data_IF_664691070797
#
_entry.id   IF_664691070797
#
_cell.length_a   1.000
_cell.length_b   1.000
_cell.length_c   1.000
_cell.angle_alpha   90.00
_cell.angle_beta   90.00
_cell.angle_gamma   90.00
#
_symmetry.space_group_name_H-M   'P 1'
#
loop_
_entity.id
_entity.type
_entity.pdbx_description
1 polymer ?
#
# COMPACT_ATOMS: atom_id res chain seq x y z
N UNK A 1 -6.25 27.42 -6.34
CA UNK A 1 -6.09 27.02 -5.26
C UNK A 1 -4.92 27.44 -4.72
N UNK A 2 -5.43 28.06 -3.55
CA UNK A 2 -4.23 28.90 -2.24
C UNK A 2 -3.36 28.46 -1.73
N UNK A 3 -3.47 27.07 -2.07
CA UNK A 3 -2.01 26.38 -1.66
C UNK A 3 -0.50 26.76 -1.65
N UNK A 4 -0.48 27.68 -3.22
CA UNK A 4 1.03 27.94 -3.99
C UNK A 4 0.86 29.54 -3.15
N UNK A 5 0.47 30.29 -1.97
CA UNK A 5 0.32 31.43 -2.18
C UNK A 5 1.35 31.65 -0.50
N UNK A 6 1.42 30.09 -0.09
CA UNK A 6 1.39 29.64 1.80
C UNK A 6 0.26 29.97 2.73
N UNK A 7 0.90 30.20 4.11
CA UNK A 7 0.04 30.55 5.32
C UNK A 7 0.45 31.81 5.54
N UNK A 8 -0.72 32.63 5.92
CA UNK A 8 0.06 33.79 6.64
C UNK A 8 -1.12 33.72 8.20
N UNK A 9 0.30 34.55 8.65
CA UNK A 9 -0.34 34.80 9.72
C UNK A 9 -0.10 36.31 10.66
N UNK A 10 -1.55 36.78 11.02
CA UNK A 10 -1.42 37.93 10.86
C UNK A 10 -2.27 38.71 12.13
N UNK A 11 -1.04 39.46 12.78
CA UNK A 11 -1.64 40.19 13.79
C UNK A 11 -2.22 41.65 13.29
N UNK A 12 -3.33 41.27 14.39
CA UNK A 12 -4.48 42.53 13.94
C UNK A 12 -4.37 43.64 15.26
N UNK A 13 -4.80 44.80 14.92
CA UNK A 13 -4.34 45.97 15.69
C UNK A 13 -6.16 45.44 16.80
N UNK A 14 -5.61 45.84 18.03
CA UNK A 14 -6.95 46.01 18.87
C UNK A 14 -8.43 46.16 18.38
N UNK A 15 -8.84 46.89 17.56
CA UNK A 15 -9.88 46.93 16.50
C UNK A 15 -10.32 46.45 15.40
N UNK A 16 -9.47 45.12 14.90
CA UNK A 16 -9.45 44.17 14.06
C UNK A 16 -9.14 44.75 12.55
N UNK A 17 -8.75 45.90 12.52
CA UNK A 17 -9.05 46.75 11.65
C UNK A 17 -7.73 47.08 10.76
N UNK A 18 -7.10 46.92 11.17
CA UNK A 18 -5.69 46.56 10.14
C UNK A 18 -4.53 45.34 10.87
N UNK A 19 -3.82 45.38 9.89
CA UNK A 19 -2.56 44.48 10.25
C UNK A 19 -1.87 45.27 10.41
N UNK A 20 -0.91 44.84 11.56
CA UNK A 20 0.16 45.10 12.79
C UNK A 20 1.40 44.40 11.97
N UNK A 21 1.44 43.20 11.80
CA UNK A 21 2.57 42.58 11.57
C UNK A 21 2.33 41.24 10.42
N UNK A 22 3.13 40.53 10.01
CA UNK A 22 2.28 39.62 9.43
C UNK A 22 3.98 38.70 9.33
N UNK A 23 3.62 37.22 9.36
CA UNK A 23 4.49 36.36 9.19
C UNK A 23 4.01 35.34 8.17
N UNK A 24 4.74 34.70 6.93
CA UNK A 24 4.41 34.10 6.23
C UNK A 24 4.99 32.67 6.20
N UNK A 25 4.29 31.78 6.17
CA UNK A 25 4.66 29.86 6.41
C UNK A 25 4.38 29.79 5.04
N UNK A 26 5.72 29.71 3.99
CA UNK A 26 5.45 29.24 2.48
C UNK A 26 5.09 28.26 1.95
N UNK A 27 4.37 28.16 0.93
CA UNK A 27 4.07 26.96 0.48
C UNK A 27 4.38 25.76 0.43
N UNK A 28 4.40 24.59 1.04
CA UNK A 28 5.33 23.25 0.76
C UNK A 28 4.75 22.19 0.37
N UNK A 29 5.06 21.64 -0.11
CA UNK A 29 4.50 20.46 -0.87
C UNK A 29 2.89 21.12 -1.62
N UNK A 30 1.93 19.68 -1.41
CA UNK A 30 0.80 19.55 -2.51
C UNK A 30 0.01 19.04 -1.21
N UNK A 31 -1.87 19.21 -1.17
CA UNK A 31 -2.37 18.47 -0.32
C UNK A 31 -2.71 19.36 0.96
N UNK A 32 -2.62 20.93 1.10
CA UNK A 32 -2.43 21.57 2.25
C UNK A 32 -3.15 21.42 3.09
N UNK A 33 -3.78 21.47 4.21
CA UNK A 33 -5.17 21.81 4.70
C UNK A 33 -4.61 22.34 6.43
N UNK A 34 -5.28 23.19 7.21
CA UNK A 34 -5.28 23.45 8.48
C UNK A 34 -6.25 23.09 9.24
N UNK A 35 -6.07 22.11 10.08
CA UNK A 35 -7.21 21.60 11.21
C UNK A 35 -6.80 22.04 12.52
N UNK A 36 -7.74 21.59 13.52
CA UNK A 36 -7.77 21.87 14.87
C UNK A 36 -7.78 20.27 15.53
N UNK A 37 -6.57 19.48 16.41
CA UNK A 37 -6.39 18.20 16.95
C UNK A 37 -6.39 18.71 18.49
N UNK A 38 -7.07 18.15 19.22
CA UNK A 38 -6.76 17.85 20.60
C UNK A 38 -6.43 19.77 21.19
N UNK A 39 -7.02 20.68 20.77
CA UNK A 39 -6.88 22.44 20.99
C UNK A 39 -6.13 22.83 20.49
N UNK A 40 -4.99 22.36 19.95
CA UNK A 40 -4.22 22.96 18.98
C UNK A 40 -4.22 22.95 17.43
N UNK A 41 -3.67 23.93 16.91
CA UNK A 41 -3.56 24.70 15.24
C UNK A 41 -2.39 23.68 14.31
N UNK A 42 -2.57 23.03 13.55
CA UNK A 42 -1.80 22.20 12.55
C UNK A 42 -2.24 22.84 11.26
N UNK A 43 -1.10 22.74 10.55
CA UNK A 43 -1.02 22.60 9.19
C UNK A 43 -0.35 21.26 8.65
N UNK A 44 -0.83 20.87 7.65
CA UNK A 44 -0.54 19.36 6.65
C UNK A 44 -0.02 20.08 5.48
N UNK A 45 0.94 19.18 4.81
CA UNK A 45 1.07 18.86 3.38
C UNK A 45 1.60 17.47 3.03
N UNK A 46 1.73 17.36 1.75
CA UNK A 46 2.79 16.12 1.51
C UNK A 46 3.82 16.30 2.12
N UNK A 47 4.47 17.09 2.54
CA UNK A 47 6.02 17.12 3.41
C UNK A 47 5.72 16.92 4.85
N UNK A 48 4.94 16.92 5.50
CA UNK A 48 3.75 16.85 6.91
C UNK A 48 3.61 17.10 7.66
N UNK A 49 3.45 17.28 8.95
CA UNK A 49 2.65 18.08 9.58
C UNK A 49 3.91 18.94 10.54
N UNK A 50 3.37 20.12 10.70
CA UNK A 50 3.48 21.28 11.50
C UNK A 50 2.35 21.31 12.34
N UNK A 51 2.68 21.82 13.99
CA UNK A 51 2.22 22.56 15.33
C UNK A 51 2.45 23.87 14.76
N UNK A 52 1.27 25.03 15.16
CA UNK A 52 1.30 26.03 15.37
C UNK A 52 2.29 26.43 16.92
N UNK A 53 3.10 27.62 16.75
CA UNK A 53 3.61 27.94 18.23
C UNK A 53 2.67 28.88 18.65
N UNK A 54 2.34 29.24 19.64
CA UNK A 54 1.14 30.39 19.71
C UNK A 54 2.03 31.31 20.63
N UNK A 55 3.37 31.02 21.16
CA UNK A 55 4.30 31.84 21.77
C UNK A 55 4.88 32.37 20.91
N UNK A 56 5.92 31.73 19.75
CA UNK A 56 6.40 32.20 18.53
C UNK A 56 5.98 33.03 17.39
N UNK A 57 4.50 32.54 17.72
CA UNK A 57 3.55 32.87 16.51
C UNK A 57 3.76 32.00 14.81
N UNK A 58 4.54 30.90 15.08
CA UNK A 58 4.91 30.03 13.91
C UNK A 58 5.15 28.75 13.87
N UNK A 59 4.78 28.44 12.82
CA UNK A 59 4.58 26.77 12.32
C UNK A 59 6.08 26.09 12.84
N UNK A 60 5.61 24.74 13.75
CA UNK A 60 7.38 24.05 13.65
C UNK A 60 6.67 22.58 13.40
N UNK A 61 7.71 21.69 12.63
CA UNK A 61 7.47 20.20 12.27
C UNK A 61 7.09 19.33 13.60
N UNK A 62 5.73 19.14 13.59
CA UNK A 62 5.35 17.74 14.38
C UNK A 62 5.90 16.59 13.78
N UNK A 63 7.17 16.35 14.10
CA UNK A 63 7.62 14.52 14.36
C UNK A 63 6.60 13.63 14.70
N UNK A 64 5.99 13.27 15.53
CA UNK A 64 5.27 12.35 16.21
C UNK A 64 3.85 11.97 15.09
N UNK A 65 3.45 13.06 14.85
CA UNK A 65 1.94 12.99 13.53
C UNK A 65 2.79 13.08 12.07
N UNK A 66 3.73 13.38 12.06
CA UNK A 66 4.10 13.13 10.54
C UNK A 66 4.53 12.25 10.64
N UNK A 67 5.48 11.16 11.12
CA UNK A 67 5.66 10.11 11.42
C UNK A 67 4.82 8.75 11.03
N UNK A 68 3.68 8.56 12.13
CA UNK A 68 2.95 8.59 12.15
C UNK A 68 1.63 8.35 10.77
N UNK A 69 1.73 9.64 9.98
CA UNK A 69 0.41 9.75 8.89
C UNK A 69 1.74 9.65 7.68
N UNK A 70 2.61 9.85 7.18
CA UNK A 70 3.60 9.91 6.27
C UNK A 70 4.20 8.84 6.34
N UNK A 71 4.25 7.72 5.77
CA UNK A 71 4.65 5.87 6.08
C UNK A 71 5.11 6.25 4.69
N UNK A 72 6.52 5.20 4.43
CA UNK A 72 6.89 4.49 2.64
C UNK A 72 5.95 3.92 2.64
N UNK A 73 5.69 4.47 1.14
CA UNK A 73 4.54 4.03 0.41
C UNK A 73 3.07 3.79 0.88
N UNK A 74 3.13 4.49 1.41
CA UNK A 74 1.48 5.06 2.12
C UNK A 74 1.41 5.91 2.59
N UNK A 75 1.91 7.55 1.93
CA UNK A 75 1.67 8.53 2.14
C UNK A 75 0.15 9.29 2.14
N UNK A 76 -0.09 9.93 3.07
CA UNK A 76 -1.25 10.52 3.09
C UNK A 76 -1.21 11.71 1.67
N UNK A 77 -2.15 11.41 0.92
CA UNK A 77 -2.08 12.16 -0.58
C UNK A 77 -3.05 13.41 -0.28
N UNK A 78 -3.87 13.37 0.46
CA UNK A 78 -5.26 14.62 0.58
C UNK A 78 -4.82 15.48 1.81
N UNK A 79 -6.34 16.29 1.96
CA UNK A 79 -6.29 16.78 3.53
C UNK A 79 -6.19 16.06 4.73
N UNK A 80 -6.17 16.65 5.63
CA UNK A 80 -6.39 15.95 6.87
C UNK A 80 -7.52 16.37 7.30
N UNK A 81 -8.38 15.70 7.94
CA UNK A 81 -10.01 15.96 8.16
C UNK A 81 -9.97 15.74 9.57
N UNK A 82 -10.34 16.27 10.14
CA UNK A 82 -10.14 16.30 12.04
C UNK A 82 -11.83 16.33 12.33
N UNK A 83 -12.23 14.96 12.66
CA UNK A 83 -13.75 14.64 13.08
C UNK A 83 -13.80 13.90 14.43
N UNK A 84 -14.45 14.63 15.34
CA UNK A 84 -14.83 13.87 16.51
C UNK A 84 -12.98 14.44 17.38
N UNK A 85 -12.90 12.94 17.52
CA UNK A 85 -11.63 12.42 18.66
C UNK A 85 -10.26 11.95 17.51
N UNK A 86 -10.63 12.08 16.21
CA UNK A 86 -9.85 11.37 15.49
C UNK A 86 -9.24 12.36 14.03
N UNK A 87 -7.83 12.05 13.65
CA UNK A 87 -7.89 12.42 12.94
C UNK A 87 -8.19 11.35 11.34
N UNK A 88 -8.47 11.79 9.90
CA UNK A 88 -8.56 10.93 8.80
C UNK A 88 -8.01 11.49 7.68
N UNK A 89 -6.98 10.89 6.82
CA UNK A 89 -6.44 10.90 5.68
C UNK A 89 -6.86 9.53 4.65
N UNK A 90 -6.73 10.61 3.42
CA UNK A 90 -6.85 9.37 2.03
C UNK A 90 -5.25 8.95 1.74
N UNK A 91 -4.80 7.59 1.60
CA UNK A 91 -4.26 7.88 0.49
C UNK A 91 -4.16 6.84 -0.67
N UNK A 92 -2.79 6.23 -1.53
CA UNK A 92 -2.98 5.60 -2.71
C UNK A 92 -3.44 4.01 -2.05
N UNK A 93 -3.81 3.58 -0.93
CA UNK A 93 -4.41 2.48 -0.97
C UNK A 93 -5.26 2.08 0.75
N UNK A 94 -5.10 3.41 1.33
CA UNK A 94 -5.88 3.17 2.37
C UNK A 94 -6.79 4.91 2.96
N UNK A 95 -7.79 4.37 3.99
CA UNK A 95 -8.07 5.45 4.62
C UNK A 95 -7.43 5.19 5.64
N UNK A 96 -6.68 6.42 6.32
CA UNK A 96 -6.06 6.10 7.26
C UNK A 96 -6.54 6.97 8.93
N UNK A 97 -7.19 6.36 9.71
CA UNK A 97 -7.58 7.16 10.95
C UNK A 97 -6.35 7.07 12.25
N UNK A 98 -6.60 8.06 12.94
CA UNK A 98 -5.24 8.29 13.89
C UNK A 98 -6.63 8.74 15.10
N UNK A 99 -6.11 7.61 16.41
CA UNK A 99 -6.54 8.35 17.41
C UNK A 99 -5.18 8.54 18.38
N UNK A 100 -5.55 9.35 19.24
CA UNK A 100 -4.20 9.82 20.68
C UNK A 100 -4.47 8.32 21.37
N UNK A 101 -3.84 7.52 21.81
CA UNK A 101 -3.34 6.76 23.18
C UNK A 101 -3.81 7.13 24.22
N UNK A 102 -4.77 6.45 24.90
CA UNK A 102 -5.08 7.09 25.86
C UNK A 102 -4.62 6.57 27.69
N UNK A 103 -3.24 5.80 26.74
CA UNK A 103 -2.51 5.71 28.43
C UNK A 103 -0.85 5.78 27.88
N UNK A 104 -0.44 5.92 26.80
CA UNK A 104 1.04 6.04 26.69
C UNK A 104 1.56 7.01 25.80
N UNK A 105 0.33 8.00 25.22
CA UNK A 105 0.23 9.26 24.49
C UNK A 105 0.91 9.08 23.12
N UNK A 106 1.05 7.74 22.86
CA UNK A 106 1.32 7.74 21.00
C UNK A 106 0.42 7.29 20.23
N UNK A 107 0.10 8.13 18.80
CA UNK A 107 -0.35 7.96 18.00
C UNK A 107 -1.17 6.60 17.47
N UNK A 108 -2.39 6.12 17.69
CA UNK A 108 -2.76 4.71 17.07
C UNK A 108 -3.40 5.45 15.69
N UNK A 109 -3.02 4.36 14.62
CA UNK A 109 -3.51 4.64 13.74
C UNK A 109 -3.67 3.29 12.79
N UNK A 110 -4.98 3.27 12.93
CA UNK A 110 -5.55 2.16 11.74
C UNK A 110 -5.62 2.76 10.48
N UNK A 111 -5.08 1.73 9.08
CA UNK A 111 -5.03 1.82 8.02
C UNK A 111 -6.30 0.94 7.16
N UNK A 112 -7.13 1.21 6.83
CA UNK A 112 -8.27 0.69 6.15
C UNK A 112 -7.73 0.19 4.77
N UNK A 113 -7.53 -1.09 3.95
CA UNK A 113 -7.37 -0.54 2.92
C UNK A 113 -8.88 -0.53 2.43
N UNK A 114 -8.43 0.30 0.98
CA UNK A 114 -9.83 0.24 0.16
C UNK A 114 -9.43 0.05 -1.43
N UNK A 115 -10.54 -0.04 -2.33
CA UNK A 115 -10.02 -0.68 -3.47
C UNK A 115 -9.67 0.15 -4.24
N UNK A 116 -9.21 0.08 -5.66
CA UNK A 116 -9.07 0.90 -6.95
C UNK A 116 -10.46 1.53 -7.48
N UNK A 117 -11.64 0.40 -7.32
CA UNK A 117 -12.76 1.26 -7.96
C UNK A 117 -13.39 2.33 -6.95
N UNK A 118 -13.24 2.06 -5.40
CA UNK A 118 -13.49 2.85 -4.66
C UNK A 118 -12.63 4.05 -4.57
N UNK A 119 -11.37 4.11 -4.57
CA UNK A 119 -10.90 5.20 -4.89
C UNK A 119 -11.02 6.22 -5.80
N UNK A 120 -11.44 5.85 -7.09
CA UNK A 120 -12.18 6.52 -7.85
C UNK A 120 -13.09 7.53 -7.65
N UNK A 121 -13.99 7.10 -6.41
CA UNK A 121 -15.21 7.25 -6.80
C UNK A 121 -14.89 9.02 -5.53
N UNK A 122 -13.60 8.82 -4.79
CA UNK A 122 -13.87 9.93 -3.66
C UNK A 122 -13.34 10.68 -4.57
N UNK A 123 -13.34 11.33 -5.92
CA UNK A 123 -13.93 12.42 -6.07
C UNK A 123 -12.58 13.58 -6.81
N UNK A 124 -12.56 14.82 -5.87
CA UNK A 124 -11.13 15.35 -6.05
C UNK A 124 -10.62 15.64 -5.12
N UNK A 125 -9.33 15.63 -5.12
CA UNK A 125 -8.56 15.76 -3.97
C UNK A 125 -8.37 17.24 -3.48
N UNK A 126 -8.50 16.74 -2.05
CA UNK A 126 -8.95 18.10 -0.91
C UNK A 126 -10.09 17.78 -0.64
N UNK A 127 -11.20 17.64 -1.38
CA UNK A 127 -12.75 17.65 -1.04
C UNK A 127 -13.42 16.15 -0.50
N UNK A 128 -12.56 15.44 0.26
CA UNK A 128 -13.00 14.50 0.53
C UNK A 128 -13.67 14.68 1.98
N UNK A 129 -14.39 14.23 2.77
CA UNK A 129 -15.20 14.24 3.76
C UNK A 129 -15.47 12.87 4.84
N UNK A 130 -15.53 13.13 5.67
CA UNK A 130 -16.06 11.99 6.68
C UNK A 130 -16.15 12.70 7.82
N UNK A 131 -17.84 12.57 8.57
CA UNK A 131 -18.36 13.00 9.47
C UNK A 131 -19.24 11.50 10.14
N UNK A 132 -19.03 12.43 11.42
CA UNK A 132 -19.21 11.11 12.36
C UNK A 132 -20.94 10.38 12.55
N UNK A 133 -21.02 9.46 12.27
CA UNK A 133 -22.56 9.41 12.62
C UNK A 133 -23.09 9.53 13.86
N UNK A 134 -22.82 7.69 14.35
CA UNK A 134 -23.27 7.49 15.99
C UNK A 134 -21.87 6.39 15.96
N UNK A 135 -21.56 6.50 17.47
CA UNK A 135 -20.39 5.10 17.89
C UNK A 135 -19.32 5.17 16.69
N UNK A 136 -18.93 4.57 16.61
CA UNK A 136 -17.86 4.23 15.70
C UNK A 136 -18.10 3.86 14.01
N UNK A 137 -19.32 4.74 13.71
CA UNK A 137 -19.53 4.51 12.18
C UNK A 137 -19.58 6.31 12.00
N UNK A 138 -18.64 5.89 10.66
CA UNK A 138 -19.04 7.36 10.10
C UNK A 138 -18.87 7.21 8.28
N UNK A 139 -19.47 8.40 8.22
CA UNK A 139 -20.17 8.37 6.80
C UNK A 139 -19.28 9.16 5.73
N UNK A 140 -18.20 8.33 4.74
CA UNK A 140 -17.62 9.15 3.86
C UNK A 140 -18.57 9.31 2.45
N UNK A 141 -17.98 10.86 2.21
CA UNK A 141 -18.53 11.09 0.89
C UNK A 141 -17.54 10.46 -0.27
N UNK A 142 -18.26 10.81 -1.24
CA UNK A 142 -17.66 10.44 -2.86
C UNK A 142 -18.88 11.18 -3.65
N UNK A 143 -17.95 11.43 -5.10
CA UNK A 143 -18.53 12.19 -6.05
C UNK A 143 -19.62 11.22 -6.60
N UNK A 144 -19.94 10.41 -6.51
CA UNK A 144 -21.17 9.51 -6.72
C UNK A 144 -22.43 9.03 -5.55
N UNK A 145 -22.15 9.63 -4.41
CA UNK A 145 -22.68 9.43 -3.01
C UNK A 145 -21.84 9.49 -2.27
N UNK A 146 -22.39 8.36 -1.07
CA UNK A 146 -21.47 7.67 0.03
C UNK A 146 -21.54 6.43 0.56
N UNK A 147 -20.55 6.61 1.56
CA UNK A 147 -20.12 5.08 1.99
C UNK A 147 -20.72 5.04 3.48
N UNK A 148 -20.95 4.10 4.01
CA UNK A 148 -20.84 4.17 5.85
C UNK A 148 -19.61 2.83 6.17
N UNK A 149 -19.02 3.36 6.69
CA UNK A 149 -17.72 2.76 7.55
C UNK A 149 -18.24 2.51 9.09
N UNK A 150 -18.37 1.23 9.38
CA UNK A 150 -18.11 0.96 10.64
C UNK A 150 -17.02 0.22 11.49
N UNK A 151 -16.20 1.28 11.90
CA UNK A 151 -14.44 0.75 12.88
C UNK A 151 -14.92 -0.32 13.74
N UNK A 152 -16.08 -0.75 14.29
CA UNK A 152 -15.90 -2.13 15.08
C UNK A 152 -16.48 -3.31 14.26
N UNK A 153 -16.46 -3.08 13.01
CA UNK A 153 -16.75 -4.58 12.09
C UNK A 153 -15.60 -4.80 11.19
N UNK A 154 -14.81 -3.83 11.76
CA UNK A 154 -13.56 -4.24 10.50
C UNK A 154 -12.63 -5.43 10.87
N UNK A 155 -13.05 -6.77 10.26
CA UNK A 155 -12.34 -7.71 10.37
C UNK A 155 -10.88 -8.09 9.57
N UNK A 156 -9.86 -8.56 10.45
CA UNK A 156 -8.67 -8.76 9.85
C UNK A 156 -9.13 -10.43 8.91
N UNK A 157 -8.84 -10.37 7.40
CA UNK A 157 -8.93 -11.49 7.09
C UNK A 157 -7.89 -12.38 7.06
N UNK A 158 -7.46 -13.60 7.23
CA UNK A 158 -7.18 -14.39 7.52
C UNK A 158 -7.28 -15.43 5.95
N UNK A 159 -6.08 -15.45 5.35
CA UNK A 159 -6.59 -17.00 3.86
C UNK A 159 -4.93 -17.04 3.59
N UNK A 160 -5.17 -18.65 3.14
CA UNK A 160 -3.67 -18.68 2.33
C UNK A 160 -3.97 -18.58 1.03
N UNK A 161 -2.90 -18.47 0.63
CA UNK A 161 -2.17 -18.67 -1.42
C UNK A 161 -2.17 -20.17 -1.18
N UNK A 162 -2.67 -20.41 -2.71
CA UNK A 162 -2.40 -21.53 -3.43
C UNK A 162 -1.61 -21.15 -5.29
N UNK A 163 -0.94 -22.18 -5.48
CA UNK A 163 -0.06 -22.64 -6.42
C UNK A 163 -1.70 -23.54 -7.32
N UNK A 164 -2.52 -22.99 -8.30
CA UNK A 164 -3.44 -23.88 -8.83
C UNK A 164 -2.76 -24.64 -9.80
N UNK A 165 -1.95 -24.24 -10.79
CA UNK A 165 -1.27 -24.95 -12.09
C UNK A 165 0.13 -24.63 -11.84
N UNK A 166 0.59 -25.72 -12.81
CA UNK A 166 2.59 -25.21 -12.96
C UNK A 166 2.25 -26.05 -14.48
N UNK A 167 2.07 -24.87 -15.98
CA UNK A 167 2.48 -25.61 -16.91
C UNK A 167 3.73 -25.23 -17.20
N UNK A 168 4.44 -26.23 -17.82
CA UNK A 168 5.88 -26.58 -18.56
C UNK A 168 5.91 -26.69 -19.88
N UNK A 169 6.27 -25.90 -20.80
CA UNK A 169 6.79 -26.03 -22.60
C UNK A 169 7.96 -25.79 -22.95
N UNK A 170 7.93 -26.64 -24.23
CA UNK A 170 9.07 -26.94 -24.53
C UNK A 170 9.34 -25.18 -25.89
N UNK A 171 10.49 -24.74 -26.41
CA UNK A 171 10.42 -23.85 -27.69
C UNK A 171 9.44 -24.22 -28.30
N UNK A 172 9.11 -25.43 -29.47
CA UNK A 172 8.34 -26.24 -29.95
C UNK A 172 6.67 -25.92 -29.71
N UNK A 173 6.57 -25.85 -28.14
CA UNK A 173 5.19 -25.51 -28.15
C UNK A 173 4.47 -26.89 -27.20
N UNK A 174 4.93 -27.52 -27.19
CA UNK A 174 4.23 -28.44 -26.30
C UNK A 174 4.22 -28.61 -24.64
N UNK A 175 3.31 -28.41 -24.31
CA UNK A 175 2.90 -28.01 -22.86
C UNK A 175 2.60 -29.28 -22.46
N UNK A 176 2.89 -28.98 -20.86
CA UNK A 176 2.20 -30.38 -19.94
C UNK A 176 1.76 -29.71 -19.01
N UNK A 177 0.82 -30.11 -17.83
CA UNK A 177 0.69 -29.66 -16.61
C UNK A 177 1.48 -30.26 -15.38
N UNK A 178 2.30 -29.99 -14.55
CA UNK A 178 2.62 -30.51 -13.79
C UNK A 178 2.77 -30.88 -12.60
N UNK A 179 2.40 -31.97 -11.78
CA UNK A 179 2.08 -32.11 -10.35
C UNK A 179 3.28 -31.73 -9.11
N UNK A 180 2.91 -30.63 -8.98
CA UNK A 180 4.01 -29.96 -8.02
C UNK A 180 3.85 -29.88 -6.71
N UNK A 181 3.54 -31.09 -6.18
CA UNK A 181 3.54 -32.16 -4.72
C UNK A 181 5.01 -32.15 -4.61
N UNK A 182 5.35 -32.77 -5.32
CA UNK A 182 6.79 -32.64 -5.44
C UNK A 182 8.16 -32.09 -6.29
N UNK A 183 9.00 -32.12 -5.70
CA UNK A 183 10.75 -31.78 -6.49
C UNK A 183 10.43 -32.48 -7.93
N UNK A 184 10.41 -31.81 -8.92
CA UNK A 184 10.33 -32.23 -10.31
C UNK A 184 12.14 -31.48 -10.79
N UNK A 185 12.03 -32.16 -11.44
CA UNK A 185 13.94 -32.43 -12.30
C UNK A 185 13.32 -32.27 -14.00
N UNK A 186 13.19 -31.03 -15.04
CA UNK A 186 12.79 -30.58 -16.20
C UNK A 186 14.06 -31.12 -16.97
N UNK A 187 13.56 -31.77 -18.49
CA UNK A 187 15.11 -31.65 -19.23
C UNK A 187 14.95 -30.16 -20.19
N UNK A 188 16.60 -29.86 -20.20
CA UNK A 188 16.93 -28.48 -20.85
C UNK A 188 15.83 -27.97 -21.91
N UNK A 189 15.32 -28.69 -22.63
CA UNK A 189 14.05 -27.68 -23.07
C UNK A 189 13.09 -27.69 -22.88
N UNK A 190 12.56 -27.96 -21.68
CA UNK A 190 11.10 -27.70 -20.79
C UNK A 190 11.74 -26.45 -19.58
N UNK A 191 11.99 -25.59 -20.53
CA UNK A 191 12.78 -24.79 -19.43
C UNK A 191 11.54 -22.85 -19.72
N UNK A 192 10.46 -23.32 -20.25
CA UNK A 192 9.23 -22.22 -19.99
C UNK A 192 7.99 -22.74 -19.29
N UNK A 193 8.04 -21.20 -18.16
CA UNK A 193 7.03 -22.37 -16.82
C UNK A 193 6.43 -20.92 -16.72
N UNK A 194 4.58 -21.33 -16.70
CA UNK A 194 3.43 -20.88 -16.45
C UNK A 194 3.05 -21.25 -15.18
N UNK A 195 2.86 -20.12 -13.90
CA UNK A 195 2.78 -20.68 -12.72
C UNK A 195 1.35 -20.16 -12.62
N UNK A 196 -0.06 -20.41 -11.94
CA UNK A 196 -0.98 -19.74 -12.03
C UNK A 196 -1.31 -20.19 -10.40
N UNK A 197 -1.68 -18.83 -9.62
CA UNK A 197 -1.80 -18.92 -8.29
C UNK A 197 -3.35 -18.17 -7.75
N UNK A 198 -3.94 -18.46 -6.68
CA UNK A 198 -4.90 -18.01 -6.04
C UNK A 198 -5.37 -17.48 -4.95
N UNK A 199 -5.72 -16.87 -4.55
CA UNK A 199 -6.12 -17.00 -2.76
C UNK A 199 -7.51 -16.11 -2.81
N UNK A 200 -8.34 -16.85 -1.79
CA UNK A 200 -9.85 -17.10 -1.57
C UNK A 200 -9.93 -15.58 -1.15
N UNK A 201 -10.91 -14.49 -1.81
CA UNK A 201 -11.25 -13.23 -1.41
C UNK A 201 -12.55 -12.84 -1.59
N UNK A 202 -13.41 -13.09 -0.93
CA UNK A 202 -14.79 -13.10 -1.06
C UNK A 202 -15.08 -11.35 -0.98
N UNK A 203 -14.47 -11.13 -0.31
CA UNK A 203 -15.13 -9.09 0.35
C UNK A 203 -14.68 -8.49 -1.27
N UNK A 204 -15.22 -7.75 -1.40
CA UNK A 204 -15.50 -6.88 -2.55
C UNK A 204 -15.13 -5.64 -2.29
N UNK A 205 -14.41 -5.21 -1.18
CA UNK A 205 -14.09 -4.17 -0.38
C UNK A 205 -12.68 -4.29 -0.04
N UNK A 206 -12.05 -5.32 -0.53
CA UNK A 206 -10.59 -5.52 -0.37
C UNK A 206 -9.86 -6.10 -1.98
N UNK A 207 -8.91 -5.52 -2.12
CA UNK A 207 -7.66 -6.26 -3.26
C UNK A 207 -7.25 -7.40 -2.92
N UNK A 208 -6.76 -8.39 -3.57
CA UNK A 208 -5.90 -9.09 -3.35
C UNK A 208 -4.58 -8.87 -4.34
N UNK A 209 -3.39 -8.43 -4.05
CA UNK A 209 -2.12 -8.63 -5.08
C UNK A 209 -0.94 -9.99 -4.54
N UNK A 210 -0.68 -10.09 -5.20
CA UNK A 210 0.83 -10.98 -5.40
C UNK A 210 1.90 -10.54 -5.58
N UNK A 211 2.74 -10.80 -4.44
CA UNK A 211 4.28 -10.97 -4.91
C UNK A 211 4.83 -12.18 -5.15
N UNK A 212 6.09 -12.43 -6.41
CA UNK A 212 6.63 -13.68 -6.53
C UNK A 212 7.97 -13.59 -6.15
N UNK A 213 8.67 -14.51 -5.87
CA UNK A 213 9.81 -14.57 -5.98
C UNK A 213 10.97 -15.87 -6.71
N UNK A 214 11.85 -15.77 -7.64
CA UNK A 214 12.63 -16.92 -8.36
C UNK A 214 13.68 -17.11 -8.12
N UNK A 215 14.22 -17.95 -6.50
CA UNK A 215 15.54 -17.88 -6.41
C UNK A 215 16.53 -18.90 -7.09
N UNK A 216 17.79 -18.29 -7.75
CA UNK A 216 18.19 -18.98 -8.45
C UNK A 216 18.54 -18.54 -9.81
N UNK A 217 17.53 -16.80 -10.23
CA UNK A 217 17.92 -16.14 -11.29
C UNK A 217 18.03 -14.42 -10.22
N UNK A 218 16.98 -14.14 -9.72
CA UNK A 218 16.14 -13.37 -8.87
C UNK A 218 15.86 -13.33 -7.69
N UNK A 219 17.00 -12.75 -6.81
CA UNK A 219 16.72 -13.24 -5.07
C UNK A 219 15.89 -12.21 -4.22
N UNK A 220 15.67 -11.29 -5.17
CA UNK A 220 14.36 -9.86 -4.79
C UNK A 220 12.76 -10.91 -5.21
N UNK A 221 12.19 -10.40 -4.00
CA UNK A 221 10.39 -9.98 -4.19
C UNK A 221 10.23 -9.30 -5.48
N UNK A 222 9.06 -9.61 -6.44
CA UNK A 222 8.64 -8.21 -7.08
C UNK A 222 8.13 -7.91 -6.87
N UNK A 223 7.09 -6.68 -7.47
CA UNK A 223 6.46 -5.93 -7.10
C UNK A 223 5.18 -6.51 -7.02
N UNK A 224 4.49 -5.77 -5.79
CA UNK A 224 2.95 -6.14 -6.20
C UNK A 224 2.38 -5.90 -7.06
N UNK A 225 1.39 -7.33 -7.40
CA UNK A 225 0.40 -7.10 -8.81
C UNK A 225 -0.79 -7.37 -8.38
N UNK A 226 -1.89 -7.12 -9.12
CA UNK A 226 -2.98 -7.81 -9.10
C UNK A 226 -2.84 -9.34 -10.23
N UNK A 227 -1.96 -9.61 -10.93
CA UNK A 227 -1.81 -10.61 -11.62
C UNK A 227 -1.76 -11.84 -10.53
N UNK A 228 -2.51 -13.04 -11.16
CA UNK A 228 -2.65 -14.13 -10.44
C UNK A 228 -1.89 -14.87 -11.31
N UNK A 229 -1.28 -14.52 -11.74
CA UNK A 229 -0.16 -15.90 -12.77
C UNK A 229 1.07 -15.14 -12.90
N UNK A 230 2.22 -16.20 -13.07
CA UNK A 230 3.72 -15.52 -13.34
C UNK A 230 4.26 -16.58 -15.24
N UNK A 231 5.05 -15.91 -15.98
CA UNK A 231 5.49 -16.73 -16.67
C UNK A 231 7.23 -16.43 -16.86
N UNK A 232 7.94 -17.31 -17.01
CA UNK A 232 9.56 -17.43 -16.89
C UNK A 232 9.23 -17.83 -18.38
N UNK A 233 10.37 -17.42 -19.46
CA UNK A 233 11.09 -17.85 -20.25
C UNK A 233 12.27 -18.41 -20.30
N UNK A 234 12.92 -19.02 -21.17
CA UNK A 234 14.44 -19.69 -21.33
C UNK A 234 15.24 -19.61 -20.11
N UNK A 235 14.82 -20.12 -18.94
CA UNK A 235 15.37 -20.42 -17.94
C UNK A 235 16.74 -21.24 -18.19
N UNK A 236 17.71 -20.88 -17.57
CA UNK A 236 18.85 -21.49 -17.75
C UNK A 236 18.74 -22.96 -16.82
N UNK A 237 19.69 -23.65 -17.65
CA UNK A 237 19.69 -25.33 -16.56
C UNK A 237 20.38 -24.42 -14.91
N UNK A 238 19.50 -25.51 -13.89
CA UNK A 238 20.27 -24.92 -12.64
C UNK A 238 19.04 -25.52 -11.93
N UNK A 239 18.92 -25.16 -10.09
CA UNK A 239 18.03 -25.41 -9.78
C UNK A 239 17.25 -24.32 -9.11
N UNK A 240 15.83 -24.28 -8.96
CA UNK A 240 15.07 -22.94 -8.69
C UNK A 240 14.57 -23.28 -7.60
N UNK A 241 14.00 -22.80 -7.22
CA UNK A 241 12.56 -22.02 -5.79
C UNK A 241 11.82 -20.97 -6.30
N UNK A 242 10.54 -21.28 -6.72
CA UNK A 242 9.60 -20.22 -7.09
C UNK A 242 8.96 -19.88 -5.68
N UNK A 243 8.86 -18.73 -5.29
CA UNK A 243 7.85 -18.53 -4.12
C UNK A 243 6.81 -17.57 -4.42
N UNK A 244 6.00 -17.56 -3.76
CA UNK A 244 4.33 -16.77 -3.97
C UNK A 244 3.86 -17.08 -2.68
N UNK A 245 3.43 -15.20 -2.35
CA UNK A 245 2.22 -14.64 -1.27
C UNK A 245 1.56 -13.93 -2.15
N UNK A 246 0.36 -13.97 -0.82
CA UNK A 246 -0.73 -12.49 -1.15
C UNK A 246 -0.70 -11.82 -0.10
N UNK A 247 -1.76 -10.70 -0.58
CA UNK A 247 -1.61 -9.98 1.04
C UNK A 247 -3.76 -9.36 0.34
N UNK A 248 -4.28 -9.36 1.04
CA UNK A 248 -5.63 -8.54 1.27
C UNK A 248 -6.00 -7.54 1.62
N UNK A 249 -5.84 -6.17 1.03
CA UNK A 249 -5.45 -4.89 1.14
C UNK A 249 -4.28 -4.91 2.33
N UNK A 250 -3.98 -4.74 3.24
CA UNK A 250 -2.48 -4.74 4.28
C UNK A 250 -2.26 -6.06 4.63
N UNK A 251 -3.07 -6.85 4.84
CA UNK A 251 -2.59 -8.33 5.61
C UNK A 251 -2.37 -9.30 4.70
N UNK A 252 -0.89 -9.98 4.52
CA UNK A 252 -0.51 -10.96 4.07
C UNK A 252 -1.00 -12.24 4.07
N UNK A 253 -0.73 -13.29 3.26
CA UNK A 253 -1.17 -14.44 3.40
C UNK A 253 -0.50 -15.47 4.64
N UNK A 254 -1.10 -16.03 5.47
CA UNK A 254 -0.28 -16.90 6.52
C UNK A 254 1.15 -17.79 5.61
N UNK A 255 0.56 -18.36 4.78
CA UNK A 255 1.71 -19.17 4.15
C UNK A 255 2.06 -18.46 3.27
N UNK A 256 3.32 -18.96 2.34
CA UNK A 256 4.09 -18.67 1.24
C UNK A 256 4.14 -19.71 0.26
N UNK A 257 3.54 -19.92 -0.77
CA UNK A 257 3.77 -21.07 -1.51
C UNK A 257 4.88 -21.68 -2.25
N UNK A 258 5.77 -22.45 -2.18
CA UNK A 258 6.79 -22.94 -3.05
C UNK A 258 6.96 -24.19 -3.42
N UNK A 259 7.34 -23.63 -4.40
CA UNK A 259 8.07 -24.77 -5.49
C UNK A 259 9.07 -25.01 -5.89
N UNK A 260 9.75 -25.97 -5.75
CA UNK A 260 11.19 -26.59 -6.01
C UNK A 260 11.76 -27.41 -7.47
N UNK A 261 12.60 -27.04 -8.39
CA UNK A 261 12.56 -27.45 -9.43
C UNK A 261 14.13 -27.37 -9.83
N UNK A 262 14.47 -28.05 -10.90
CA UNK A 262 15.57 -28.26 -11.48
C UNK A 262 15.44 -28.56 -12.80
N UNK A 263 16.16 -27.54 -13.75
CA UNK A 263 16.56 -27.94 -15.09
C UNK A 263 17.86 -28.15 -15.23
N UNK A 264 18.12 -29.54 -16.41
CA UNK A 264 18.93 -30.11 -16.51
C UNK A 264 20.21 -29.71 -17.13
N UNK A 265 21.17 -29.71 -17.64
CA UNK A 265 22.21 -29.22 -18.13
C UNK A 265 21.85 -29.66 -19.57
N UNK A 266 22.50 -29.17 -20.86
CA UNK A 266 22.48 -29.61 -22.35
C UNK A 266 23.02 -30.85 -21.95
N UNK A 267 22.59 -32.05 -22.81
CA UNK A 267 23.75 -33.05 -23.18
C UNK A 267 24.66 -33.53 -23.57
N UNK A 268 25.10 -32.17 -24.27
CA UNK A 268 26.38 -32.00 -25.12
C UNK A 268 27.64 -31.15 -24.28
N UNK A 269 26.69 -30.51 -22.52
CA UNK A 269 27.70 -29.88 -21.75
C UNK A 269 27.97 -30.63 -20.80
N UNK A 270 27.78 -32.44 -20.94
CA UNK A 270 28.19 -33.50 -19.80
C UNK A 270 29.64 -33.89 -20.25
N UNK A 271 30.01 -34.21 -18.94
CA UNK A 271 31.50 -34.18 -19.05
C UNK A 271 31.59 -35.66 -20.20
N UNK A 272 30.48 -36.17 -20.72
CA UNK A 272 30.82 -37.18 -21.27
C UNK A 272 31.02 -37.01 -23.00
N UNK A 273 30.21 -35.93 -23.52
CA UNK A 273 30.58 -35.15 -24.76
C UNK A 273 31.94 -34.76 -25.07
N UNK A 274 32.80 -34.11 -24.02
CA UNK A 274 34.07 -34.16 -24.11
C UNK A 274 35.30 -35.34 -24.31
N UNK A 275 33.96 -36.67 -24.07
CA UNK A 275 35.28 -37.64 -23.62
C UNK A 275 35.34 -38.94 -24.74
N UNK A 276 33.85 -38.06 -26.18
CA UNK A 276 33.53 -38.76 -27.43
C UNK A 276 33.75 -37.81 -28.60
N UNK A 277 34.48 -36.61 -28.08
CA UNK A 277 34.54 -35.88 -29.47
C UNK A 277 36.31 -35.81 -29.41
#
# INVERSE_FOLDING_TARGET
>A
NHEQNGVYVLQLDENYTRVVSEEVEPADGFGSSMFKFKGDLFLSSSSGVMKFDYEKLQFATDSTLTNALFVKNDTITSIIISEADKLWGFTNRNIVSLSQGKFDNEPYVTRIPVPSLFRRTLGVTGFECVLKLENEKYLIGSSTGYLTLDMGKLKKANTNIYINSITVSDLKSQSHEVDFLNKTTFLNKENNFQILFSTPNFNQFSETEYQYQLIGIYDQWSDWSRQSNVTFSNLPHGDYTFKVRSRIGNILSENEEIYSFSIDKPWYLSNLAWVIY
#
